data_IF_488647633304
#
_entry.id   IF_488647633304
#
_cell.length_a   1.000
_cell.length_b   1.000
_cell.length_c   1.000
_cell.angle_alpha   90.00
_cell.angle_beta   90.00
_cell.angle_gamma   90.00
#
_symmetry.space_group_name_H-M   'P 1'
#
loop_
_entity.id
_entity.type
_entity.pdbx_description
1 polymer ?
#
# COMPACT_ATOMS: atom_id res chain seq x y z
N UNK A 1 9.30 11.57 9.37
CA UNK A 1 10.36 10.89 8.94
C UNK A 1 9.58 9.22 8.51
N UNK A 2 9.13 9.10 9.59
CA UNK A 2 7.89 7.38 9.98
C UNK A 2 6.99 7.60 8.78
N UNK A 3 5.80 8.59 8.79
CA UNK A 3 4.98 8.84 7.91
C UNK A 3 4.96 8.51 6.89
N UNK A 4 6.24 8.71 6.34
CA UNK A 4 6.40 9.05 4.52
C UNK A 4 7.15 7.61 4.32
N UNK A 5 7.37 6.60 5.19
CA UNK A 5 8.29 5.46 5.15
C UNK A 5 6.81 4.64 5.05
N UNK A 6 5.72 4.50 6.20
CA UNK A 6 4.90 3.85 6.13
C UNK A 6 3.78 4.19 5.10
N UNK A 7 3.59 5.45 4.44
CA UNK A 7 2.56 5.38 3.37
C UNK A 7 3.40 4.83 1.99
N UNK A 8 4.83 4.83 2.11
CA UNK A 8 5.32 3.86 1.10
C UNK A 8 5.56 2.71 1.07
N UNK A 9 5.47 1.89 2.28
CA UNK A 9 5.41 0.95 2.49
C UNK A 9 3.67 0.26 1.95
N UNK A 10 2.63 0.92 2.68
CA UNK A 10 1.01 0.91 1.82
C UNK A 10 1.08 0.85 0.47
N UNK A 11 1.87 2.05 0.11
CA UNK A 11 1.54 1.45 -1.97
C UNK A 11 2.72 0.57 -2.29
N UNK A 12 3.81 0.21 -1.62
CA UNK A 12 4.49 -0.80 -2.26
C UNK A 12 4.15 -2.31 -2.72
N UNK A 13 3.11 -2.87 -1.75
CA UNK A 13 2.60 -4.01 -2.08
C UNK A 13 1.89 -4.23 -3.74
N UNK A 14 1.87 -3.11 -4.57
CA UNK A 14 1.57 -3.46 -5.90
C UNK A 14 2.69 -3.92 -7.11
N UNK A 15 3.62 -3.90 -7.03
CA UNK A 15 4.96 -4.49 -7.99
C UNK A 15 5.66 -5.46 -7.30
N UNK A 16 6.29 -6.33 -8.52
CA UNK A 16 6.84 -7.86 -8.53
C UNK A 16 7.08 -8.24 -9.37
N UNK A 17 8.58 -8.64 -10.03
CA UNK A 17 9.10 -9.72 -10.86
C UNK A 17 8.82 -8.71 -12.09
N UNK A 18 10.51 -8.56 -12.63
CA UNK A 18 11.31 -9.75 -13.06
C UNK A 18 12.85 -8.59 -13.49
N UNK A 19 13.95 -9.28 -12.83
CA UNK A 19 15.80 -9.33 -13.70
C UNK A 19 15.68 -8.53 -15.21
N UNK A 20 16.72 -7.88 -15.55
CA UNK A 20 17.19 -7.42 -16.35
C UNK A 20 16.77 -6.61 -17.79
N UNK A 21 17.49 -5.60 -17.59
CA UNK A 21 18.51 -5.15 -18.36
C UNK A 21 18.86 -3.52 -18.08
N UNK A 22 19.92 -2.96 -17.68
CA UNK A 22 20.42 -1.63 -17.89
C UNK A 22 20.16 -0.39 -18.04
N UNK A 23 19.35 0.48 -17.06
CA UNK A 23 19.61 2.05 -17.38
C UNK A 23 18.89 2.48 -16.76
N UNK A 24 19.58 3.00 -14.95
CA UNK A 24 19.04 4.11 -14.33
C UNK A 24 17.41 3.80 -14.16
N UNK A 25 17.53 2.26 -13.29
CA UNK A 25 15.94 2.05 -12.56
C UNK A 25 15.92 2.57 -10.95
N UNK A 26 15.11 3.89 -10.68
CA UNK A 26 14.87 3.46 -9.13
C UNK A 26 14.14 1.99 -8.83
N UNK A 27 14.90 1.06 -8.49
CA UNK A 27 14.58 -0.42 -7.98
C UNK A 27 13.62 0.05 -6.51
N UNK A 28 12.68 0.09 -6.42
CA UNK A 28 11.89 0.12 -5.42
C UNK A 28 10.86 -1.31 -5.05
N UNK A 29 12.36 -2.22 -4.65
CA UNK A 29 11.91 -3.52 -4.11
C UNK A 29 11.10 -3.34 -2.49
N UNK A 30 10.16 -3.90 -1.98
CA UNK A 30 10.32 -3.99 -0.56
C UNK A 30 11.68 -3.93 -0.25
N UNK A 31 11.66 -2.65 0.16
CA UNK A 31 12.81 -3.12 1.55
C UNK A 31 12.52 -3.44 2.82
N UNK A 32 12.83 -4.85 2.65
CA UNK A 32 12.50 -5.65 3.98
C UNK A 32 13.49 -5.09 5.10
N UNK A 33 14.46 -4.70 4.76
CA UNK A 33 15.24 -4.06 5.87
C UNK A 33 14.46 -2.56 6.26
N UNK A 34 13.91 -1.76 5.76
CA UNK A 34 13.30 -0.84 6.19
C UNK A 34 11.80 -0.96 6.80
N UNK A 35 11.30 -1.89 6.34
CA UNK A 35 10.19 -2.38 6.99
C UNK A 35 10.34 -3.25 8.63
N UNK A 36 11.29 -4.08 8.21
CA UNK A 36 12.20 -4.64 9.62
C UNK A 36 12.31 -3.81 10.76
N UNK A 37 13.22 -2.69 10.19
CA UNK A 37 13.95 -1.32 11.60
C UNK A 37 12.73 -1.10 11.41
N UNK A 38 11.25 -0.64 10.91
CA UNK A 38 10.15 0.06 11.11
C UNK A 38 9.32 -0.86 12.49
N UNK A 39 9.48 -2.05 12.24
CA UNK A 39 8.98 -3.14 12.98
C UNK A 39 9.64 -3.52 14.61
N UNK A 40 10.61 -3.41 14.29
CA UNK A 40 11.85 -3.22 15.36
C UNK A 40 11.43 -2.01 16.55
N UNK A 41 11.07 -1.07 15.90
CA UNK A 41 10.75 0.43 16.38
C UNK A 41 9.87 0.17 17.69
N UNK A 42 8.68 -0.37 16.83
CA UNK A 42 7.42 -0.42 17.86
C UNK A 42 7.32 -1.13 19.01
N UNK A 43 8.49 -2.57 18.68
CA UNK A 43 8.55 -3.77 19.85
C UNK A 43 8.24 -2.73 21.15
N UNK A 44 8.74 -1.97 21.22
CA UNK A 44 9.10 -1.09 23.03
C UNK A 44 7.84 -0.35 22.98
N UNK A 45 6.90 0.39 21.96
CA UNK A 45 5.87 0.39 21.94
C UNK A 45 4.77 -0.28 22.39
N UNK A 46 4.82 -1.21 21.67
CA UNK A 46 3.77 -2.48 22.02
C UNK A 46 3.81 -2.65 23.38
N UNK A 47 5.13 -3.33 23.38
CA UNK A 47 5.33 -3.49 25.38
C UNK A 47 5.00 -2.18 26.19
N UNK A 48 5.22 -1.08 26.04
CA UNK A 48 4.47 -0.24 26.94
C UNK A 48 3.49 -0.24 26.87
N UNK A 49 2.71 0.22 25.96
CA UNK A 49 0.80 0.19 25.89
C UNK A 49 0.35 -1.31 26.23
N UNK A 50 0.52 -2.35 25.85
CA UNK A 50 -0.45 -3.33 25.60
C UNK A 50 0.62 -4.28 27.07
N UNK A 51 1.43 -4.13 27.59
CA UNK A 51 1.88 -4.29 28.84
C UNK A 51 2.64 -5.75 28.43
N UNK A 52 2.80 -6.47 27.28
CA UNK A 52 2.97 -7.63 26.40
C UNK A 52 3.82 -8.00 25.05
N UNK A 53 4.25 -8.37 24.80
CA UNK A 53 5.17 -8.79 23.53
C UNK A 53 4.40 -9.57 22.57
N UNK A 54 2.99 -9.90 23.20
CA UNK A 54 2.22 -10.74 21.84
C UNK A 54 1.28 -9.98 20.73
N UNK A 55 1.37 -8.15 21.14
CA UNK A 55 0.71 -7.63 20.11
C UNK A 55 2.42 -7.60 19.10
N UNK A 56 3.00 -6.88 19.45
CA UNK A 56 4.39 -6.86 18.36
C UNK A 56 4.57 -8.15 17.52
N UNK A 57 4.67 -9.42 18.36
CA UNK A 57 4.91 -10.95 17.55
C UNK A 57 3.82 -10.70 16.30
N UNK A 58 2.37 -10.58 16.83
CA UNK A 58 1.37 -10.63 15.77
C UNK A 58 1.18 -9.72 14.83
N UNK A 59 1.90 -8.63 15.45
CA UNK A 59 2.06 -7.41 14.08
C UNK A 59 3.42 -7.93 13.37
N UNK A 60 4.42 -8.30 13.68
CA UNK A 60 5.30 -9.17 12.63
C UNK A 60 4.71 -10.27 11.95
N UNK A 61 4.31 -10.89 12.39
CA UNK A 61 3.80 -12.23 11.72
C UNK A 61 2.95 -11.51 10.25
N UNK A 62 1.78 -10.87 11.40
CA UNK A 62 0.85 -10.17 9.86
C UNK A 62 1.36 -9.53 9.29
N UNK A 63 2.58 -9.01 8.93
CA UNK A 63 2.86 -8.31 7.96
C UNK A 63 3.28 -9.08 7.13
N UNK A 64 4.15 -10.24 7.67
CA UNK A 64 5.19 -11.05 6.73
C UNK A 64 4.31 -11.88 5.73
N UNK A 65 2.96 -12.17 6.39
CA UNK A 65 1.44 -12.81 5.88
C UNK A 65 0.93 -11.62 4.24
N UNK A 66 1.29 -10.52 4.84
CA UNK A 66 0.37 -9.57 3.96
C UNK A 66 0.59 -9.74 1.95
N UNK A 67 1.63 -9.53 1.73
CA UNK A 67 1.99 -10.28 0.28
C UNK A 67 1.16 -11.33 0.26
N UNK A 68 1.44 -12.57 0.54
CA UNK A 68 0.60 -13.86 0.55
C UNK A 68 -0.99 -13.64 0.79
N UNK A 69 -1.74 -12.87 1.28
CA UNK A 69 -3.22 -12.79 1.77
C UNK A 69 -3.37 -11.72 0.49
N UNK A 70 -2.77 -10.42 0.11
CA UNK A 70 -2.64 -9.94 -1.05
C UNK A 70 -2.93 -10.42 -2.62
N UNK A 71 -2.17 -11.45 -2.76
CA UNK A 71 -1.94 -12.69 -3.36
C UNK A 71 -3.24 -13.35 -3.95
N UNK A 72 -3.92 -13.81 -2.73
CA UNK A 72 -5.29 -14.83 -2.45
C UNK A 72 -6.50 -13.75 -2.74
N UNK A 73 -6.62 -12.34 -3.07
CA UNK A 73 -7.21 -11.54 -3.50
C UNK A 73 -7.35 -10.65 -4.62
N UNK A 74 -5.91 -10.14 -5.07
CA UNK A 74 -5.17 -9.96 -6.49
C UNK A 74 -4.96 -10.95 -7.14
N UNK A 75 -4.83 -10.91 -8.50
CA UNK A 75 -3.43 -11.65 -9.14
C UNK A 75 -2.76 -10.62 -9.22
N UNK A 76 -1.56 -10.69 -8.61
CA UNK A 76 -0.73 -9.36 -8.41
C UNK A 76 0.24 -9.41 -9.29
N UNK A 77 0.36 -10.56 -10.30
CA UNK A 77 1.10 -10.92 -11.00
C UNK A 77 0.89 -10.18 -12.31
N UNK A 78 -0.90 -10.25 -13.13
CA UNK A 78 -1.19 -9.91 -14.57
C UNK A 78 -1.59 -8.26 -13.50
N UNK A 79 -1.78 -7.96 -12.49
CA UNK A 79 -2.28 -6.67 -12.36
C UNK A 79 -0.90 -5.88 -12.97
N UNK A 80 0.28 -6.29 -12.55
CA UNK A 80 1.43 -5.81 -12.64
C UNK A 80 2.37 -5.41 -14.27
N UNK A 81 2.01 -6.78 -14.66
CA UNK A 81 1.75 -6.97 -16.22
C UNK A 81 0.94 -5.66 -17.20
N UNK A 82 -0.37 -6.05 -16.38
CA UNK A 82 -1.37 -5.19 -17.30
C UNK A 82 -0.68 -3.75 -16.66
N UNK A 83 -0.57 -3.21 -15.81
CA UNK A 83 -0.30 -2.04 -15.29
C UNK A 83 0.76 -1.14 -16.39
N UNK A 84 1.92 -2.44 -16.16
CA UNK A 84 3.24 -1.80 -17.10
C UNK A 84 2.76 -1.40 -18.45
N UNK A 85 1.38 -2.20 -19.25
CA UNK A 85 1.59 -1.41 -20.71
C UNK A 85 -0.36 -0.96 -21.14
N UNK A 86 -0.45 -0.22 -19.40
CA UNK A 86 -1.68 0.69 -19.32
C UNK A 86 -1.60 1.72 -20.08
N UNK A 87 -2.65 2.25 -20.61
CA UNK A 87 -2.74 3.18 -21.36
C UNK A 87 -4.18 2.97 -22.07
N UNK A 88 -4.84 4.34 -22.36
CA UNK A 88 -5.94 5.05 -23.13
C UNK A 88 -5.97 4.01 -23.73
N UNK A 89 -5.70 3.26 -24.58
CA UNK A 89 -6.45 2.29 -25.30
C UNK A 89 -7.08 0.91 -24.80
N UNK A 90 -6.32 0.88 -23.81
CA UNK A 90 -6.24 -0.67 -22.99
C UNK A 90 -7.12 -0.31 -21.39
N UNK A 91 -7.23 1.05 -20.78
CA UNK A 91 -7.74 1.18 -19.53
C UNK A 91 -9.23 0.22 -19.34
N UNK A 92 -10.17 0.44 -20.42
CA UNK A 92 -11.74 0.14 -20.56
C UNK A 92 -11.50 -1.64 -20.46
N UNK A 93 -10.68 -2.12 -20.06
CA UNK A 93 -10.32 -3.67 -20.11
C UNK A 93 -9.53 -3.49 -18.58
N UNK A 94 -8.62 -2.92 -18.07
CA UNK A 94 -7.56 -2.95 -17.51
C UNK A 94 -8.90 -2.91 -15.80
N UNK A 95 -9.33 -1.53 -15.75
CA UNK A 95 -9.95 -1.09 -14.49
C UNK A 95 -11.32 -2.37 -14.09
N UNK A 96 -12.24 -2.55 -15.12
CA UNK A 96 -12.89 -3.43 -14.91
C UNK A 96 -12.94 -4.83 -14.60
N UNK A 97 -11.49 -5.38 -15.07
CA UNK A 97 -10.85 -6.76 -14.37
C UNK A 97 -10.42 -6.60 -12.36
N UNK A 98 -9.36 -5.41 -12.35
CA UNK A 98 -8.91 -5.13 -11.24
C UNK A 98 -9.76 -4.36 -10.04
N UNK A 99 -10.39 -3.58 -10.34
CA UNK A 99 -10.92 -2.52 -8.93
C UNK A 99 -11.80 -3.64 -8.23
N UNK A 100 -12.06 -4.46 -7.94
CA UNK A 100 -13.10 -5.28 -7.18
C UNK A 100 -12.17 -6.16 -6.84
N UNK A 101 -11.49 -6.48 -7.38
CA UNK A 101 -9.87 -7.21 -6.79
C UNK A 101 -9.03 -6.44 -5.71
N UNK A 102 -8.83 -5.09 -6.41
CA UNK A 102 -8.19 -3.87 -4.89
C UNK A 102 -9.33 -3.40 -4.09
N UNK A 103 -10.50 -3.70 -3.95
CA UNK A 103 -11.69 -3.06 -3.37
C UNK A 103 -11.48 -4.69 -2.06
N UNK A 104 -11.72 -5.61 -2.79
CA UNK A 104 -11.52 -7.10 -1.37
C UNK A 104 -9.93 -6.87 -1.04
N UNK A 105 -8.98 -6.46 -1.54
CA UNK A 105 -7.68 -6.24 -1.03
C UNK A 105 -7.25 -5.26 0.43
N UNK A 106 -8.19 -4.36 -0.15
CA UNK A 106 -8.26 -3.85 1.45
C UNK A 106 -8.11 -4.71 2.69
N UNK A 107 -8.89 -5.70 2.74
CA UNK A 107 -9.41 -6.88 4.05
C UNK A 107 -8.02 -7.26 4.40
N UNK A 108 -6.80 -7.05 3.80
CA UNK A 108 -5.39 -7.41 3.82
C UNK A 108 -4.94 -6.91 5.12
N UNK A 109 -5.03 -5.47 5.06
CA UNK A 109 -4.67 -4.42 6.46
C UNK A 109 -5.21 -4.72 7.23
N UNK A 110 -6.02 -5.46 7.74
CA UNK A 110 -6.81 -5.49 9.08
C UNK A 110 -6.35 -5.69 10.08
N UNK A 111 -5.47 -7.08 10.05
CA UNK A 111 -4.75 -7.51 10.73
C UNK A 111 -3.77 -6.76 11.17
N UNK A 112 -2.86 -5.98 10.18
CA UNK A 112 -1.66 -5.10 10.77
C UNK A 112 -1.90 -3.87 11.41
N UNK A 113 -3.12 -3.22 10.84
CA UNK A 113 -3.85 -1.75 11.33
C UNK A 113 -4.25 -2.27 12.61
N UNK A 114 -5.26 -3.13 13.17
CA UNK A 114 -5.21 -3.70 14.46
C UNK A 114 -4.17 -3.81 15.14
N UNK A 115 -2.88 -4.09 14.55
CA UNK A 115 -1.75 -4.57 15.52
C UNK A 115 -1.00 -2.98 16.10
N UNK A 116 -1.28 -2.15 14.88
CA UNK A 116 -0.76 -1.12 14.72
C UNK A 116 -1.34 0.40 15.75
N UNK A 117 -2.41 0.06 16.07
CA UNK A 117 -3.25 1.12 17.03
C UNK A 117 -3.22 0.26 18.43
N UNK A 118 -2.95 -0.77 18.52
CA UNK A 118 -2.37 -0.87 19.66
C UNK A 118 -0.83 -0.55 20.27
N UNK A 119 -0.28 -0.12 18.96
CA UNK A 119 1.75 -0.27 19.34
C UNK A 119 2.14 1.43 19.31
N UNK A 120 0.66 2.20 18.90
CA UNK A 120 1.27 3.58 18.26
C UNK A 120 0.61 4.79 19.43
N UNK A 121 1.23 5.79 19.47
CA UNK A 121 0.83 6.73 20.06
C UNK A 121 -0.55 7.63 19.87
N UNK A 122 -1.61 8.08 20.40
CA UNK A 122 -2.76 7.99 20.21
C UNK A 122 -2.82 8.99 18.57
N UNK A 123 -1.58 10.22 18.77
CA UNK A 123 -2.10 11.00 17.34
C UNK A 123 -1.27 10.45 16.31
N UNK A 124 -0.93 8.98 16.38
CA UNK A 124 -0.09 8.31 15.05
C UNK A 124 -1.62 7.41 14.87
N UNK A 125 -2.30 7.22 16.38
CA UNK A 125 -3.64 6.52 15.59
C UNK A 125 -4.68 7.33 14.60
N UNK A 126 -4.57 8.33 14.89
CA UNK A 126 -5.33 9.47 14.13
C UNK A 126 -5.10 9.49 12.84
N UNK A 127 -3.77 9.37 12.61
CA UNK A 127 -3.03 9.46 11.11
C UNK A 127 -3.51 8.02 10.36
N UNK A 128 -3.17 7.10 10.91
CA UNK A 128 -3.40 5.62 10.56
C UNK A 128 -5.07 5.14 10.25
N UNK A 129 -5.88 5.80 10.82
CA UNK A 129 -7.45 5.71 10.72
C UNK A 129 -7.49 6.63 10.00
N UNK A 130 -7.13 8.35 9.66
CA UNK A 130 -7.51 8.81 8.25
C UNK A 130 -6.91 8.06 6.71
N UNK A 131 -5.64 7.37 7.13
CA UNK A 131 -5.84 6.96 5.85
C UNK A 131 -6.11 5.70 5.61
N UNK A 132 -6.54 4.87 6.40
CA UNK A 132 -7.40 3.65 6.34
C UNK A 132 -8.30 4.07 5.92
N UNK A 133 -9.22 4.65 6.28
CA UNK A 133 -10.54 5.66 5.75
C UNK A 133 -10.70 6.16 4.30
N UNK A 134 -9.58 6.69 3.96
CA UNK A 134 -9.52 6.90 2.13
C UNK A 134 -8.66 5.96 1.45
N UNK A 135 -8.42 4.81 2.06
CA UNK A 135 -7.80 3.70 0.77
C UNK A 135 -9.14 3.54 -0.06
N UNK A 136 -10.55 3.23 0.79
CA UNK A 136 -11.64 2.86 -0.11
C UNK A 136 -11.96 3.85 -1.04
N UNK A 137 -11.98 5.13 -0.78
CA UNK A 137 -12.09 6.38 -1.43
C UNK A 137 -11.36 6.73 -2.67
N UNK A 138 -9.67 6.11 -2.37
CA UNK A 138 -8.76 6.56 -3.52
C UNK A 138 -9.21 5.41 -4.47
N UNK A 139 -9.65 3.97 -4.28
CA UNK A 139 -9.66 3.14 -5.03
C UNK A 139 -10.68 3.64 -5.50
N UNK A 140 -12.00 3.79 -5.29
CA UNK A 140 -12.85 4.28 -6.14
C UNK A 140 -12.78 5.01 -6.64
N UNK A 141 -12.11 6.36 -6.65
CA UNK A 141 -11.60 7.49 -7.46
C UNK A 141 -10.79 6.77 -8.51
N UNK A 142 -9.96 6.79 -8.33
CA UNK A 142 -8.73 5.78 -9.55
C UNK A 142 -10.07 4.43 -10.09
N UNK A 143 -10.61 4.49 -9.86
CA UNK A 143 -11.82 2.82 -10.62
C UNK A 143 -12.90 4.09 -11.65
N UNK A 144 -13.39 4.90 -11.26
CA UNK A 144 -13.84 5.50 -12.07
C UNK A 144 -13.97 5.76 -12.99
N UNK A 145 -15.11 6.22 -14.02
CA UNK A 145 -15.12 5.72 -15.41
C UNK A 145 -13.33 5.22 -15.92
N UNK A 146 -13.36 4.35 -15.91
CA UNK A 146 -11.97 3.45 -16.04
C UNK A 146 -11.35 3.95 -16.06
N UNK A 147 -10.72 4.64 -14.80
CA UNK A 147 -9.22 5.36 -14.62
C UNK A 147 -9.30 6.68 -15.38
N UNK A 148 -10.42 7.28 -15.40
CA UNK A 148 -10.33 8.92 -16.07
C UNK A 148 -8.81 9.06 -15.81
N UNK A 149 -9.22 9.65 -14.18
CA UNK A 149 -8.35 10.92 -13.50
C UNK A 149 -6.98 10.22 -14.29
N UNK A 150 -6.76 9.40 -14.58
CA UNK A 150 -4.73 8.81 -14.64
C UNK A 150 -4.50 9.05 -16.19
N UNK A 151 -5.55 9.65 -17.43
CA UNK A 151 -5.49 10.07 -18.47
C UNK A 151 -5.98 11.51 -18.87
N UNK A 152 -6.36 11.79 -17.93
CA UNK A 152 -6.18 13.55 -18.20
C UNK A 152 -5.33 14.43 -18.44
N UNK A 153 -5.16 15.12 -19.69
CA UNK A 153 -4.16 15.78 -19.75
C UNK A 153 -4.07 17.29 -19.07
N UNK A 154 -4.48 17.61 -17.88
CA UNK A 154 -4.34 18.23 -16.89
C UNK A 154 -3.59 17.92 -16.12
N UNK A 155 -2.45 17.23 -16.08
CA UNK A 155 -1.25 16.89 -15.56
C UNK A 155 -0.27 18.31 -14.87
N UNK A 156 -0.84 19.80 -15.81
CA UNK A 156 -0.18 20.58 -15.10
C UNK A 156 -0.85 21.60 -14.29
N UNK A 157 -1.74 21.27 -13.54
CA UNK A 157 -3.15 22.53 -12.79
C UNK A 157 -3.00 21.37 -11.61
N UNK A 158 -2.60 20.51 -10.78
CA UNK A 158 -2.34 19.71 -9.97
C UNK A 158 -0.68 20.43 -9.53
N UNK A 159 0.03 20.84 -9.87
CA UNK A 159 1.46 20.90 -9.31
C UNK A 159 1.67 21.94 -9.11
N UNK A 160 0.66 22.97 -9.71
CA UNK A 160 1.00 24.61 -9.52
C UNK A 160 0.13 25.11 -8.63
N UNK A 161 -0.23 24.30 -7.90
CA UNK A 161 -1.58 24.44 -6.54
C UNK A 161 -0.32 24.44 -5.07
N UNK A 162 1.06 24.09 -5.46
CA UNK A 162 1.67 23.27 -3.97
C UNK A 162 3.31 24.01 -4.54
N UNK A 163 3.35 24.64 -5.16
CA UNK A 163 4.55 25.75 -5.54
C UNK A 163 4.74 27.23 -5.13
#
# INVERSE_FOLDING_TARGET
MALRTMLLILLVGFNSVSTAQDSDESDSSVDYEELAKYLDLLGPSCLRLTGSNNTYEQLVINSVYVPLYLSSKLDVADFQRDLKTLDESNREKFFPKYCRQLHKSLSVLEPVTTGLRKSLDPEEVELLDILIDKLPEAINLACKDNGQIFFMDDSSKCLDKFA
#
